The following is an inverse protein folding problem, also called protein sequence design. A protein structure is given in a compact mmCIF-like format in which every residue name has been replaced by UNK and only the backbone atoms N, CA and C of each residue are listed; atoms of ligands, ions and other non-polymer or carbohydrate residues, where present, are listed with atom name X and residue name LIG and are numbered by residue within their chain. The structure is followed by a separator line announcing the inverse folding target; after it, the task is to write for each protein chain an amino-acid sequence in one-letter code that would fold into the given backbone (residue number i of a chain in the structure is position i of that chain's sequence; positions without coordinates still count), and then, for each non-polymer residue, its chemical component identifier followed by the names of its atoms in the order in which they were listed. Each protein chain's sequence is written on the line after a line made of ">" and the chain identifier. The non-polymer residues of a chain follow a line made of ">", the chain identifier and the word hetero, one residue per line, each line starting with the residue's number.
data_IF_959802680941
#
_entry.id   IF_959802680941
#
_cell.length_a   1.000
_cell.length_b   1.000
_cell.length_c   1.000
_cell.angle_alpha   90.00
_cell.angle_beta   90.00
_cell.angle_gamma   90.00
#
_symmetry.space_group_name_H-M   'P 1'
#
loop_
_entity.id
_entity.type
_entity.pdbx_description
1 polymer ?
#
# COMPACT_ATOMS: atom_id res chain seq x y z
N UNK A 1 -2.22 -4.10 -33.25
CA UNK A 1 -3.48 -4.99 -32.05
C UNK A 1 -4.45 -3.85 -32.14
N UNK A 2 -5.37 -3.92 -32.19
CA UNK A 2 -6.46 -2.64 -32.49
C UNK A 2 -7.11 -2.56 -30.81
N UNK A 3 -6.11 -2.75 -30.02
CA UNK A 3 -7.13 -1.94 -28.86
C UNK A 3 -6.93 -0.17 -28.34
N UNK A 4 -7.86 0.25 -28.08
CA UNK A 4 -8.15 1.37 -27.78
C UNK A 4 -7.47 1.75 -26.89
N UNK A 5 -6.94 2.80 -26.54
CA UNK A 5 -5.83 3.44 -25.74
C UNK A 5 -6.33 4.88 -25.51
N UNK A 6 -6.11 5.31 -24.35
CA UNK A 6 -5.87 6.46 -24.05
C UNK A 6 -4.08 6.41 -23.04
N UNK A 7 -3.44 7.86 -22.84
CA UNK A 7 -2.50 8.18 -21.93
C UNK A 7 -2.63 8.83 -21.20
N UNK A 8 -2.93 8.72 -19.78
CA UNK A 8 -2.65 9.91 -18.59
C UNK A 8 -1.34 9.87 -18.34
N UNK A 9 -0.96 11.30 -18.54
CA UNK A 9 0.36 11.61 -18.22
C UNK A 9 0.12 12.64 -17.12
N UNK A 10 0.90 12.17 -15.80
CA UNK A 10 0.68 12.98 -14.74
C UNK A 10 1.96 13.66 -14.33
N UNK A 11 1.63 15.10 -14.21
CA UNK A 11 2.96 15.99 -13.90
C UNK A 11 2.69 16.30 -12.12
N UNK A 12 3.82 16.03 -11.47
CA UNK A 12 3.49 15.71 -10.02
C UNK A 12 4.47 17.06 -9.51
N UNK A 13 4.15 18.35 -10.10
CA UNK A 13 4.00 19.83 -10.29
C UNK A 13 5.20 20.40 -10.57
N UNK A 14 6.02 20.16 -11.71
CA UNK A 14 7.31 20.23 -12.31
C UNK A 14 7.67 21.68 -12.43
N UNK A 15 8.91 21.82 -12.13
CA UNK A 15 9.80 23.62 -11.89
C UNK A 15 10.09 23.63 -13.35
N UNK A 16 10.38 23.01 -14.42
CA UNK A 16 11.17 22.90 -15.49
C UNK A 16 10.70 23.27 -16.92
N UNK A 17 10.93 22.63 -17.77
CA UNK A 17 9.78 22.63 -19.09
C UNK A 17 9.06 21.36 -19.06
N UNK A 18 9.17 20.61 -18.55
CA UNK A 18 7.90 19.45 -18.77
C UNK A 18 6.31 19.86 -18.64
N UNK A 19 6.01 20.60 -18.66
CA UNK A 19 4.85 20.52 -18.78
C UNK A 19 4.63 21.29 -19.91
N UNK A 20 5.40 22.60 -20.63
CA UNK A 20 5.68 22.87 -21.46
C UNK A 20 6.27 21.89 -22.74
N UNK A 21 6.64 21.26 -22.86
CA UNK A 21 6.64 19.79 -24.02
C UNK A 21 5.90 19.23 -23.44
N UNK A 22 4.91 18.42 -22.43
CA UNK A 22 3.70 17.76 -22.46
C UNK A 22 2.69 18.72 -23.59
N UNK A 23 2.36 19.68 -23.16
CA UNK A 23 1.53 20.33 -24.08
C UNK A 23 1.76 20.95 -25.56
N UNK A 24 3.03 21.17 -25.68
CA UNK A 24 3.43 21.41 -27.20
C UNK A 24 3.18 19.48 -28.09
N UNK A 25 2.90 18.03 -27.52
CA UNK A 25 2.57 17.32 -28.22
C UNK A 25 0.62 16.96 -28.54
N UNK A 26 0.95 17.41 -29.83
CA UNK A 26 -0.50 17.23 -30.65
C UNK A 26 -1.04 16.02 -30.63
N UNK A 27 -1.09 15.01 -29.72
CA UNK A 27 -1.75 13.98 -29.59
C UNK A 27 -3.53 13.62 -28.89
N UNK A 28 -4.03 12.74 -30.10
CA UNK A 28 -6.03 12.85 -30.05
C UNK A 28 -6.08 12.13 -28.47
N UNK A 29 -5.31 11.31 -28.16
CA UNK A 29 -5.15 10.74 -26.80
C UNK A 29 -4.75 11.03 -26.24
N UNK A 30 -3.67 12.15 -25.38
CA UNK A 30 -3.13 12.45 -24.37
C UNK A 30 -3.88 13.20 -23.85
N UNK A 31 -4.18 12.79 -22.32
CA UNK A 31 -4.65 13.66 -21.51
C UNK A 31 -3.73 13.84 -20.48
N UNK A 32 -3.26 14.98 -20.19
CA UNK A 32 -2.29 15.80 -19.06
C UNK A 32 -3.14 16.24 -17.97
N UNK A 33 -2.50 15.53 -16.61
CA UNK A 33 -2.91 15.89 -15.51
C UNK A 33 -2.54 16.65 -14.88
N UNK A 34 -2.11 17.88 -14.37
CA UNK A 34 -1.18 18.81 -13.65
C UNK A 34 -1.91 19.11 -12.78
N UNK A 35 -0.76 18.88 -11.00
CA UNK A 35 -0.85 18.60 -9.68
C UNK A 35 -0.05 20.11 -9.47
N UNK A 36 -1.28 20.59 -8.83
CA UNK A 36 -0.54 22.29 -8.13
C UNK A 36 0.67 22.34 -7.59
N UNK A 37 1.22 21.32 -7.02
CA UNK A 37 2.70 21.48 -6.57
C UNK A 37 3.43 19.81 -6.54
N UNK A 38 4.28 19.13 -6.05
CA UNK A 38 4.99 18.44 -5.49
C UNK A 38 3.98 17.46 -4.51
N UNK A 39 3.57 16.78 -4.83
CA UNK A 39 2.82 16.23 -3.46
C UNK A 39 3.32 14.46 -3.56
N UNK A 40 3.93 13.81 -4.65
CA UNK A 40 4.60 12.28 -4.21
C UNK A 40 3.85 11.69 -4.86
N UNK A 41 5.01 10.78 -5.65
CA UNK A 41 4.33 9.50 -6.77
C UNK A 41 3.21 8.84 -6.39
N UNK A 42 2.57 8.21 -4.79
CA UNK A 42 1.41 7.89 -4.89
C UNK A 42 -0.20 8.70 -5.19
N UNK A 43 0.20 10.35 -4.96
CA UNK A 43 -0.50 11.03 -5.17
C UNK A 43 -1.13 11.02 -6.53
N UNK A 44 -0.27 11.42 -7.10
CA UNK A 44 0.38 11.71 -9.09
C UNK A 44 -0.25 10.39 -9.71
N UNK A 45 -0.09 8.99 -9.32
CA UNK A 45 -0.38 8.01 -9.46
C UNK A 45 -2.06 8.02 -9.19
N UNK A 46 -2.83 8.35 -8.14
CA UNK A 46 -3.94 8.34 -7.75
C UNK A 46 -4.64 9.29 -8.42
N UNK A 47 -4.03 10.67 -8.75
CA UNK A 47 -4.86 11.51 -9.74
C UNK A 47 -4.78 10.70 -11.09
N UNK A 48 -3.97 9.98 -11.94
CA UNK A 48 -4.06 9.48 -13.32
C UNK A 48 -4.87 8.17 -13.04
N UNK A 49 -5.26 8.02 -12.11
CA UNK A 49 -5.91 6.37 -12.29
C UNK A 49 -7.35 7.41 -11.79
N UNK A 50 -7.83 8.39 -11.31
CA UNK A 50 -8.80 8.68 -11.06
C UNK A 50 -9.23 9.33 -12.77
N UNK A 51 -8.33 9.86 -13.01
CA UNK A 51 -8.63 10.52 -14.72
C UNK A 51 -8.73 9.59 -15.94
N UNK A 52 -8.42 7.89 -15.47
CA UNK A 52 -8.71 7.38 -16.90
C UNK A 52 -9.95 6.78 -16.91
N UNK A 53 -10.26 6.45 -18.01
CA UNK A 53 -11.50 5.95 -18.62
C UNK A 53 -11.36 4.48 -18.86
N UNK A 54 -9.95 4.33 -19.40
CA UNK A 54 -10.43 2.58 -19.53
C UNK A 54 -10.80 1.05 -18.82
N UNK A 55 -10.87 0.13 -19.39
CA UNK A 55 -11.32 -0.94 -18.12
C UNK A 55 -10.28 -0.78 -17.69
N UNK A 56 -9.24 -1.07 -18.05
CA UNK A 56 -7.68 -1.72 -17.53
C UNK A 56 -7.07 -0.45 -17.47
N UNK A 57 -6.03 -0.29 -16.25
CA UNK A 57 -5.67 0.99 -16.70
C UNK A 57 -4.02 0.16 -16.06
N UNK A 58 -3.14 0.42 -17.10
CA UNK A 58 -1.51 0.45 -17.11
C UNK A 58 -0.96 1.59 -16.06
N UNK A 59 -0.31 1.57 -15.21
CA UNK A 59 0.27 1.79 -14.59
C UNK A 59 1.94 2.00 -14.91
N UNK A 60 3.00 3.11 -15.09
CA UNK A 60 4.46 3.05 -15.83
C UNK A 60 5.08 4.04 -15.22
N UNK A 61 6.29 4.63 -14.53
CA UNK A 61 7.16 6.07 -14.61
C UNK A 61 7.41 6.15 -16.19
N UNK A 62 7.59 7.62 -15.96
CA UNK A 62 8.03 8.18 -17.09
C UNK A 62 9.46 8.29 -17.41
N UNK A 63 9.82 7.72 -16.80
CA UNK A 63 11.70 7.17 -16.73
C UNK A 63 12.35 6.32 -18.07
N UNK A 64 11.32 6.02 -19.01
CA UNK A 64 11.86 4.81 -20.22
C UNK A 64 12.53 3.54 -19.53
N UNK A 65 12.21 2.87 -18.81
CA UNK A 65 12.86 2.06 -18.07
C UNK A 65 11.88 0.95 -18.36
N UNK A 66 10.43 0.70 -18.60
CA UNK A 66 9.64 0.01 -18.79
C UNK A 66 9.15 0.46 -20.39
N UNK A 67 9.27 -0.89 -20.79
CA UNK A 67 8.94 -1.04 -22.47
C UNK A 67 6.94 -1.32 -22.43
N UNK A 68 6.69 -0.41 -23.09
CA UNK A 68 5.00 -0.09 -23.61
C UNK A 68 4.58 -0.92 -23.96
N UNK A 69 5.42 -1.98 -24.96
CA UNK A 69 5.34 -3.06 -25.93
C UNK A 69 4.21 -4.02 -24.80
N UNK A 70 4.84 -3.95 -23.61
CA UNK A 70 4.44 -5.40 -23.05
C UNK A 70 3.04 -5.41 -22.61
N UNK A 71 2.50 -3.84 -22.83
CA UNK A 71 1.03 -3.85 -21.92
C UNK A 71 -0.35 -4.85 -22.78
N UNK A 72 0.18 -4.69 -24.15
CA UNK A 72 -0.71 -5.81 -24.60
C UNK A 72 -1.22 -7.11 -24.64
N UNK A 73 0.12 -7.56 -24.21
CA UNK A 73 0.63 -9.04 -23.78
C UNK A 73 -0.05 -9.47 -22.17
N UNK A 74 -0.19 -8.00 -21.31
CA UNK A 74 -0.27 -8.07 -19.78
C UNK A 74 -1.39 -7.93 -19.97
N UNK A 75 -2.51 -7.27 -21.19
CA UNK A 75 -4.07 -6.89 -20.71
C UNK A 75 -4.53 -8.38 -20.96
N UNK A 76 -4.09 -8.89 -22.09
CA UNK A 76 -4.49 -10.48 -22.59
C UNK A 76 -4.49 -11.46 -21.56
N UNK A 77 -3.04 -11.66 -20.93
CA UNK A 77 -2.91 -12.48 -19.56
C UNK A 77 -3.82 -12.08 -18.80
N UNK A 78 -4.05 -11.25 -18.14
CA UNK A 78 -5.18 -10.69 -17.11
C UNK A 78 -6.46 -11.00 -17.96
N UNK A 79 -6.90 -11.02 -18.85
CA UNK A 79 -8.40 -11.36 -18.91
C UNK A 79 -8.30 -12.76 -19.28
N UNK A 80 -7.28 -13.47 -20.03
CA UNK A 80 -7.40 -15.10 -20.19
C UNK A 80 -7.86 -15.71 -18.72
N UNK A 81 -6.32 -15.02 -17.49
CA UNK A 81 -6.91 -16.01 -16.25
C UNK A 81 -7.63 -15.23 -15.29
N UNK A 82 -8.64 -14.54 -15.89
CA UNK A 82 -9.05 -13.50 -15.07
C UNK A 82 -8.82 -12.94 -13.67
N UNK A 83 -7.66 -12.05 -14.02
CA UNK A 83 -6.74 -11.10 -12.47
C UNK A 83 -8.04 -10.36 -12.58
N UNK A 84 -7.40 -9.79 -11.55
CA UNK A 84 -7.13 -8.18 -11.32
C UNK A 84 -5.91 -7.14 -11.07
N UNK A 85 -5.65 -7.61 -10.94
CA UNK A 85 -3.89 -7.19 -11.12
C UNK A 85 -2.89 -8.13 -11.60
N UNK A 86 -1.97 -7.70 -12.61
CA UNK A 86 -0.78 -8.46 -12.94
C UNK A 86 0.72 -7.16 -13.05
N UNK A 87 1.52 -7.75 -12.35
CA UNK A 87 2.42 -6.93 -12.32
C UNK A 87 3.75 -7.15 -12.97
N UNK A 88 4.50 -6.15 -13.37
CA UNK A 88 5.54 -6.59 -13.98
C UNK A 88 6.67 -7.36 -13.04
N UNK A 89 7.65 -8.20 -13.62
CA UNK A 89 8.46 -8.64 -12.97
C UNK A 89 9.88 -8.35 -14.03
N UNK A 90 10.89 -7.96 -13.57
CA UNK A 90 12.17 -7.35 -13.78
C UNK A 90 12.84 -8.61 -13.60
N UNK A 91 12.98 -9.78 -14.28
CA UNK A 91 13.48 -10.80 -14.37
C UNK A 91 15.20 -10.77 -14.74
N UNK A 92 15.63 -9.59 -15.42
CA UNK A 92 16.94 -9.48 -15.54
C UNK A 92 17.68 -7.82 -15.05
N UNK A 93 17.02 -7.91 -13.96
CA UNK A 93 17.51 -6.93 -13.29
C UNK A 93 19.01 -6.92 -13.01
N UNK A 94 20.13 -5.64 -13.59
CA UNK A 94 21.00 -5.86 -13.11
C UNK A 94 21.62 -5.02 -11.88
N UNK A 95 21.28 -5.40 -10.95
CA UNK A 95 21.33 -4.72 -9.59
C UNK A 95 22.43 -5.16 -8.99
N UNK A 96 23.41 -4.31 -7.78
CA UNK A 96 24.12 -4.85 -7.18
C UNK A 96 23.68 -5.74 -6.09
N UNK A 97 24.30 -6.56 -5.18
CA UNK A 97 23.88 -7.77 -4.20
C UNK A 97 23.53 -6.91 -3.20
N UNK A 98 23.98 -5.75 -2.66
CA UNK A 98 24.16 -4.70 -1.36
C UNK A 98 22.42 -4.53 -1.55
N UNK A 99 21.63 -4.56 -2.90
CA UNK A 99 20.31 -3.73 -3.23
C UNK A 99 19.54 -4.90 -2.94
N UNK A 100 19.93 -6.24 -3.72
CA UNK A 100 18.81 -7.25 -3.57
C UNK A 100 18.39 -8.27 -2.67
N UNK A 101 19.46 -7.95 -1.66
CA UNK A 101 19.29 -8.90 -0.50
C UNK A 101 18.25 -8.28 0.64
N UNK A 102 18.32 -7.07 0.90
CA UNK A 102 17.33 -6.28 1.72
C UNK A 102 16.31 -6.18 0.45
N UNK A 103 15.72 -6.49 -0.62
CA UNK A 103 15.05 -6.54 -1.59
C UNK A 103 14.17 -7.66 -1.15
N UNK A 104 14.78 -8.81 -1.68
CA UNK A 104 13.93 -10.51 -1.02
C UNK A 104 13.77 -10.18 0.06
N UNK A 105 14.30 -10.19 1.39
CA UNK A 105 13.92 -10.13 2.43
C UNK A 105 12.42 -9.15 3.02
N UNK A 106 11.99 -8.25 2.14
CA UNK A 106 11.19 -7.16 2.21
C UNK A 106 10.13 -8.30 1.07
N UNK A 107 10.11 -8.10 0.36
CA UNK A 107 9.06 -8.75 -0.67
C UNK A 107 8.83 -10.11 -0.23
N UNK A 108 9.83 -11.41 0.54
CA UNK A 108 9.09 -12.46 1.61
C UNK A 108 8.65 -12.27 2.78
N UNK A 109 8.88 -10.92 3.61
CA UNK A 109 7.95 -10.32 4.48
C UNK A 109 6.44 -10.22 4.14
N UNK A 110 6.75 -8.90 2.87
CA UNK A 110 5.67 -8.59 2.36
C UNK A 110 4.57 -9.72 1.55
N UNK A 111 4.95 -11.11 0.72
CA UNK A 111 4.23 -12.27 0.54
C UNK A 111 3.64 -12.76 1.40
N UNK A 112 4.30 -13.19 2.70
CA UNK A 112 3.96 -13.78 4.33
C UNK A 112 2.92 -13.46 4.57
N UNK A 113 2.35 -11.70 4.66
CA UNK A 113 1.23 -11.15 5.36
C UNK A 113 0.60 -10.82 3.98
N UNK A 114 0.26 -10.78 3.10
CA UNK A 114 -0.29 -9.97 2.11
C UNK A 114 -1.21 -11.98 1.43
N UNK A 115 -0.23 -12.79 1.68
CA UNK A 115 -0.49 -14.15 1.32
C UNK A 115 -0.50 -13.79 -0.49
N UNK A 116 -0.23 -12.83 -0.76
CA UNK A 116 0.45 -12.78 -2.38
C UNK A 116 2.28 -12.86 -2.73
N UNK A 117 2.69 -13.98 -3.32
CA UNK A 117 4.24 -14.34 -3.13
C UNK A 117 4.51 -13.57 -4.89
N UNK A 118 5.16 -12.71 -5.00
CA UNK A 118 5.64 -11.60 -5.87
C UNK A 118 7.36 -11.64 -5.74
N UNK A 119 8.03 -11.52 -6.94
CA UNK A 119 9.00 -11.90 -7.19
C UNK A 119 9.66 -10.34 -7.28
N UNK A 120 9.03 -9.11 -7.63
CA UNK A 120 9.02 -8.07 -8.04
C UNK A 120 7.92 -7.12 -7.18
N UNK A 121 7.76 -6.50 -6.47
CA UNK A 121 6.92 -5.76 -5.65
C UNK A 121 7.21 -4.02 -6.40
N UNK A 122 8.67 -4.00 -6.93
CA UNK A 122 8.85 -2.25 -7.21
C UNK A 122 8.92 -2.93 -8.53
N UNK A 123 8.40 -3.18 -9.41
CA UNK A 123 8.17 -2.55 -10.31
C UNK A 123 7.00 -1.47 -10.56
N UNK A 124 7.30 -0.59 -11.60
CA UNK A 124 6.04 0.34 -12.15
C UNK A 124 5.58 -0.35 -12.96
N UNK A 125 5.35 -0.82 -13.60
CA UNK A 125 4.47 -1.38 -14.53
C UNK A 125 3.37 -2.00 -14.58
N UNK A 126 2.62 -2.08 -13.94
CA UNK A 126 1.23 -3.06 -13.35
C UNK A 126 0.23 -2.73 -14.57
N UNK A 127 -0.54 -3.60 -14.54
CA UNK A 127 -2.50 -3.64 -15.15
C UNK A 127 -3.11 -4.38 -14.45
N UNK A 128 -4.22 -3.33 -14.18
CA UNK A 128 -5.05 -4.09 -13.12
C UNK A 128 -6.72 -3.61 -13.43
N UNK A 129 -7.47 -4.21 -12.97
CA UNK A 129 -8.82 -3.65 -13.59
C UNK A 129 -8.73 -2.58 -12.94
N UNK A 130 -9.84 -1.75 -13.24
CA UNK A 130 -10.24 -0.27 -13.45
C UNK A 130 -11.21 0.36 -11.86
N UNK A 131 -12.24 -0.92 -11.53
CA UNK A 131 -13.14 -1.10 -10.49
C UNK A 131 -12.26 -1.24 -9.41
N UNK A 132 -11.29 -2.05 -9.49
CA UNK A 132 -10.24 -2.66 -8.48
C UNK A 132 -9.21 -1.08 -8.23
N UNK A 133 -8.67 -0.41 -8.76
CA UNK A 133 -7.81 0.43 -8.64
C UNK A 133 -8.23 1.37 -8.28
N UNK A 134 -9.50 1.61 -8.91
CA UNK A 134 -10.29 3.24 -8.13
C UNK A 134 -10.25 3.03 -6.76
N UNK A 135 -10.57 2.07 -6.31
CA UNK A 135 -10.71 1.52 -4.90
C UNK A 135 -9.36 1.71 -3.98
N UNK A 136 -8.22 1.64 -4.60
CA UNK A 136 -7.17 2.13 -3.62
C UNK A 136 -6.79 3.87 -3.12
N UNK A 137 -6.58 3.74 -1.60
CA UNK A 137 -6.10 4.84 -0.95
C UNK A 137 -4.91 5.22 -0.84
N UNK A 138 -3.97 5.27 -1.62
CA UNK A 138 -2.21 5.28 -1.74
C UNK A 138 -1.83 6.83 -0.89
N UNK A 139 -0.88 6.80 0.01
CA UNK A 139 -0.30 7.99 0.62
C UNK A 139 0.58 7.47 1.03
N UNK A 140 1.50 8.53 0.65
CA UNK A 140 3.27 8.41 0.92
C UNK A 140 3.82 8.19 -0.07
N UNK A 141 4.74 7.07 0.30
CA UNK A 141 5.30 5.70 -0.71
C UNK A 141 4.54 4.13 -0.73
N UNK A 142 3.18 4.63 -0.75
CA UNK A 142 2.30 3.27 -0.69
C UNK A 142 2.01 2.69 -2.55
N UNK A 143 2.77 3.55 -3.10
CA UNK A 143 2.81 3.34 -5.09
C UNK A 143 3.17 1.68 -4.79
N UNK A 144 4.37 1.90 -4.24
CA UNK A 144 5.25 0.14 -3.96
C UNK A 144 4.86 -0.54 -3.46
N UNK A 145 3.54 -0.89 -2.43
CA UNK A 145 2.91 -2.15 -1.92
C UNK A 145 1.27 -1.94 -2.92
N UNK A 146 1.14 -1.36 -4.03
CA UNK A 146 -0.47 -1.86 -4.99
C UNK A 146 -0.61 -3.40 -4.43
N UNK A 147 0.36 -4.11 -4.73
CA UNK A 147 -0.37 -5.31 -5.00
C UNK A 147 -0.91 -6.23 -3.63
N UNK A 148 -0.27 -5.26 -2.67
CA UNK A 148 -0.46 -5.64 -1.13
C UNK A 148 -2.31 -4.89 -0.90
N UNK A 149 -2.34 -3.50 -1.42
CA UNK A 149 -3.42 -3.13 -1.30
C UNK A 149 -4.72 -3.64 -2.01
N UNK A 150 -3.89 -3.91 -3.50
CA UNK A 150 -5.03 -4.61 -4.01
C UNK A 150 -5.32 -6.12 -3.71
N UNK A 151 -4.74 -7.02 -2.89
CA UNK A 151 -5.31 -7.75 -1.91
C UNK A 151 -5.95 -7.85 -0.93
N UNK A 152 -5.93 -6.89 -0.84
CA UNK A 152 -7.51 -6.63 0.22
C UNK A 152 -8.49 -6.25 -0.16
N UNK A 153 -8.73 -5.95 -1.04
CA UNK A 153 -9.81 -5.86 -2.09
C UNK A 153 -10.56 -7.00 -3.11
N UNK A 154 -9.69 -7.40 -3.38
CA UNK A 154 -9.32 -8.85 -4.01
C UNK A 154 -9.07 -10.13 -3.32
N UNK A 155 -8.96 -11.65 -4.01
CA UNK A 155 -9.00 -12.87 -3.31
C UNK A 155 -6.96 -12.72 -4.01
N UNK A 156 -6.08 -12.99 -3.14
CA UNK A 156 -4.51 -12.82 -3.40
C UNK A 156 -4.75 -13.95 -4.90
N UNK A 157 -5.07 -14.88 -5.42
CA UNK A 157 -5.01 -15.78 -6.29
C UNK A 157 -5.45 -14.96 -7.41
N UNK A 158 -6.08 -13.54 -7.81
CA UNK A 158 -5.72 -12.63 -8.45
C UNK A 158 -5.17 -12.34 -9.11
N UNK A 159 -3.86 -12.33 -8.48
CA UNK A 159 -2.62 -11.27 -8.16
C UNK A 159 -1.69 -12.12 -8.68
N UNK A 160 -1.33 -11.99 -10.12
CA UNK A 160 -0.02 -12.61 -9.80
C UNK A 160 0.92 -11.55 -10.93
N UNK A 161 2.04 -12.27 -11.66
CA UNK A 161 2.94 -11.30 -11.58
C UNK A 161 3.76 -12.27 -13.46
N UNK A 162 4.23 -11.68 -14.18
CA UNK A 162 4.94 -11.69 -15.95
C UNK A 162 6.06 -11.00 -15.95
N UNK A 163 7.08 -12.13 -16.32
CA UNK A 163 8.24 -11.44 -16.58
C UNK A 163 7.89 -9.62 -18.09
N UNK A 164 8.52 -8.81 -18.05
CA UNK A 164 8.79 -7.73 -18.68
C UNK A 164 10.28 -7.40 -19.06
N UNK A 165 9.94 -6.72 -20.52
CA UNK A 165 11.24 -5.99 -20.84
C UNK A 165 11.61 -4.69 -19.37
N UNK A 166 12.82 -4.90 -19.21
CA UNK A 166 13.55 -3.64 -18.48
C UNK A 166 14.92 -3.52 -18.98
N UNK A 167 14.62 -1.29 -19.30
CA UNK A 167 15.84 -0.83 -20.21
C UNK A 167 16.78 -0.04 -19.11
N UNK A 168 18.28 -0.07 -19.29
CA UNK A 168 18.82 0.82 -18.21
C UNK A 168 18.33 2.21 -18.86
N UNK A 169 18.65 3.20 -17.40
CA UNK A 169 18.32 4.11 -17.31
C UNK A 169 19.10 5.33 -18.49
N UNK A 170 18.56 5.65 -19.13
CA UNK A 170 19.30 6.42 -19.94
C UNK A 170 19.09 8.11 -19.77
N UNK A 171 18.43 8.66 -19.01
CA UNK A 171 18.53 10.16 -18.29
C UNK A 171 18.11 9.97 -17.01
N UNK A 172 18.87 11.18 -16.51
CA UNK A 172 18.99 11.66 -14.62
C UNK A 172 19.44 11.01 -14.09
N UNK A 173 19.72 11.01 -12.78
CA UNK A 173 20.30 10.87 -11.69
C UNK A 173 19.53 9.90 -10.81
N UNK A 174 19.89 8.88 -10.37
CA UNK A 174 19.20 8.22 -9.46
C UNK A 174 19.43 8.68 -8.02
N UNK A 175 17.56 9.08 -7.65
CA UNK A 175 17.30 9.88 -6.41
C UNK A 175 17.62 9.33 -4.83
N UNK A 176 18.19 7.70 -5.21
CA UNK A 176 18.25 6.15 -4.63
C UNK A 176 19.63 6.05 -3.60
N UNK A 177 19.66 6.59 -2.22
CA UNK A 177 20.80 6.41 -1.52
C UNK A 177 20.60 5.30 -0.86
N UNK A 178 21.47 4.85 -0.12
CA UNK A 178 21.58 3.59 0.99
C UNK A 178 20.49 4.28 2.34
N UNK A 179 20.61 5.67 2.57
CA UNK A 179 20.24 6.08 3.74
C UNK A 179 18.54 5.93 4.00
N UNK A 180 18.48 5.27 2.75
CA UNK A 180 16.66 4.65 2.67
C UNK A 180 16.41 2.92 3.73
N UNK A 181 17.25 2.73 3.61
CA UNK A 181 17.08 1.21 4.44
C UNK A 181 15.99 1.29 5.47
N UNK A 182 16.33 2.26 6.83
CA UNK A 182 15.70 2.42 7.62
C UNK A 182 14.56 3.09 7.33
N UNK A 183 14.11 3.72 6.68
CA UNK A 183 12.77 4.34 5.89
C UNK A 183 12.01 3.20 5.39
N UNK A 184 12.52 2.69 4.15
CA UNK A 184 11.74 1.33 3.83
C UNK A 184 11.38 0.45 4.66
N UNK A 185 12.01 0.09 5.91
CA UNK A 185 11.70 -1.06 7.31
C UNK A 185 10.23 -0.38 7.83
N UNK A 186 10.80 0.90 7.98
CA UNK A 186 9.42 1.69 8.55
C UNK A 186 7.96 1.23 7.82
N UNK A 187 8.24 1.86 6.70
CA UNK A 187 7.61 1.72 5.60
C UNK A 187 6.74 0.42 5.14
N UNK A 188 7.34 -0.62 6.00
CA UNK A 188 7.02 -2.02 5.41
C UNK A 188 6.50 -2.17 6.90
N UNK A 189 6.57 -1.82 8.00
CA UNK A 189 5.65 -1.78 9.41
C UNK A 189 4.70 -1.29 9.71
N UNK A 190 4.64 -0.55 8.84
CA UNK A 190 3.70 0.55 8.58
C UNK A 190 2.49 0.23 7.67
N UNK A 191 2.76 -0.47 6.39
CA UNK A 191 2.20 -1.23 5.53
C UNK A 191 1.40 -2.46 6.01
N UNK A 192 2.32 -3.27 7.18
CA UNK A 192 2.06 -4.18 7.41
C UNK A 192 0.72 -4.21 8.54
N UNK A 193 0.95 -3.45 9.53
CA UNK A 193 0.25 -2.77 10.15
C UNK A 193 -1.10 -2.46 9.86
N UNK A 194 -1.17 -0.97 9.16
CA UNK A 194 -2.21 -0.94 8.27
C UNK A 194 -2.93 -2.36 7.65
N UNK A 195 -2.24 -3.03 7.08
CA UNK A 195 -3.20 -4.46 6.28
C UNK A 195 -3.61 -5.34 7.26
N UNK A 196 -3.09 -5.63 8.40
CA UNK A 196 -3.49 -6.45 9.51
C UNK A 196 -3.96 -5.82 10.32
N UNK A 197 -4.51 -4.49 11.05
CA UNK A 197 -4.97 -4.17 12.03
C UNK A 197 -6.12 -2.55 11.27
N UNK A 198 -5.96 -2.51 10.01
CA UNK A 198 -6.77 -1.51 9.27
C UNK A 198 -8.33 -1.07 10.31
N UNK A 199 -8.66 -2.10 10.04
CA UNK A 199 -10.24 -2.11 10.41
C UNK A 199 -10.36 -2.17 12.21
N UNK A 200 -9.69 -2.75 12.84
CA UNK A 200 -9.70 -3.43 14.38
C UNK A 200 -8.31 -2.98 15.13
N UNK A 201 -7.68 -1.65 14.94
CA UNK A 201 -6.37 -1.51 15.44
C UNK A 201 -6.86 -1.81 17.03
N UNK A 202 -7.80 -1.57 17.64
CA UNK A 202 -7.73 -1.56 19.30
C UNK A 202 -7.53 -2.80 19.50
N UNK A 203 -7.51 -4.40 18.68
CA UNK A 203 -6.90 -5.30 18.61
C UNK A 203 -5.57 -5.43 19.32
N UNK A 204 -4.72 -4.88 18.40
CA UNK A 204 -2.98 -4.79 18.09
C UNK A 204 -2.96 -3.97 19.63
N UNK A 205 -3.49 -2.41 19.66
CA UNK A 205 -2.85 -1.92 21.21
C UNK A 205 -3.48 -2.75 22.27
N UNK A 206 -4.85 -3.30 22.09
CA UNK A 206 -5.16 -3.96 23.64
C UNK A 206 -4.65 -5.17 24.12
N UNK A 207 -4.12 -6.15 23.10
CA UNK A 207 -3.69 -7.01 23.42
C UNK A 207 -1.81 -6.76 23.81
N UNK A 208 -1.55 -5.93 23.34
CA UNK A 208 0.03 -5.11 23.83
C UNK A 208 -0.29 -4.80 25.05
N UNK A 209 -1.35 -3.80 25.36
CA UNK A 209 -1.60 -3.01 26.33
C UNK A 209 -1.62 -3.71 28.24
N UNK A 210 -2.44 -4.90 27.55
CA UNK A 210 -3.10 -6.36 28.48
C UNK A 210 -1.84 -6.75 28.78
N UNK A 211 -1.12 -7.35 27.80
CA UNK A 211 -0.18 -7.76 28.24
C UNK A 211 0.86 -7.38 29.10
N UNK A 212 1.33 -6.26 28.86
CA UNK A 212 2.14 -4.79 29.28
C UNK A 212 1.58 -4.81 30.81
N UNK A 213 0.38 -3.99 30.37
CA UNK A 213 -0.15 -3.75 32.05
C UNK A 213 -0.31 -4.97 33.11
N UNK A 214 -0.91 -5.97 32.34
CA UNK A 214 -1.23 -7.49 33.21
C UNK A 214 0.11 -7.70 33.39
N UNK A 215 1.81 -7.72 32.94
CA UNK A 215 2.97 -8.00 34.20
C UNK A 215 3.14 -6.67 34.75
N UNK A 216 2.71 -5.50 34.49
CA UNK A 216 3.28 -4.34 35.58
C UNK A 216 2.21 -4.92 36.83
N UNK A 217 0.95 -5.31 36.55
CA UNK A 217 0.18 -5.39 37.79
C UNK A 217 0.43 -6.55 38.64
N UNK A 218 1.03 -7.86 37.83
CA UNK A 218 1.54 -8.98 38.77
C UNK A 218 2.66 -8.00 39.73
N UNK A 219 3.48 -7.59 39.06
CA UNK A 219 4.30 -7.26 39.71
C UNK A 219 4.57 -6.07 40.90
N UNK A 220 3.21 -5.41 40.98
CA UNK A 220 2.68 -4.67 41.61
C UNK A 220 2.22 -5.71 43.13
N UNK A 221 1.92 -6.12 42.40
CA UNK A 221 0.75 -7.19 43.39
C UNK A 221 1.40 -8.10 44.34
N UNK A 222 2.45 -8.93 43.45
CA UNK A 222 3.96 -9.27 44.32
C UNK A 222 4.28 -8.43 45.46
N UNK A 223 4.98 -7.10 45.35
CA UNK A 223 5.52 -6.26 45.96
C UNK A 223 3.93 -5.79 46.94
N UNK A 224 3.13 -5.81 47.24
CA UNK A 224 1.87 -5.89 47.69
C UNK A 224 2.17 -6.80 48.92
N UNK A 225 1.84 -8.13 48.34
CA UNK A 225 1.59 -9.08 49.00
C UNK A 225 3.05 -9.19 49.72
N UNK A 226 4.34 -8.80 49.94
CA UNK A 226 5.99 -9.29 50.41
C UNK A 226 5.71 -7.62 51.49
N UNK A 227 4.74 -6.92 50.82
CA UNK A 227 4.71 -6.04 51.91
C UNK A 227 3.66 -5.98 52.98
N UNK A 228 2.30 -7.18 53.06
CA UNK A 228 1.68 -7.58 53.62
C UNK A 228 1.91 -8.54 55.06
N UNK A 229 3.12 -9.34 54.33
CA UNK A 229 4.05 -10.46 55.41
C UNK A 229 5.17 -9.68 55.94
N UNK A 230 5.06 -8.25 55.84
CA UNK A 230 6.48 -7.78 56.89
C UNK A 230 7.57 -7.72 55.84
N UNK A 231 7.72 -7.79 54.48
CA UNK A 231 8.70 -7.32 53.94
C UNK A 231 9.04 -6.08 53.55
N UNK A 232 9.99 -5.58 53.39
CA UNK A 232 10.63 -4.19 53.12
C UNK A 232 10.17 -4.05 51.70
N UNK A 233 9.89 -2.85 50.89
CA UNK A 233 9.45 -2.69 49.80
C UNK A 233 10.29 -0.90 48.93
N UNK A 234 10.70 -1.01 50.15
CA UNK A 234 11.83 0.19 49.84
C UNK A 234 12.84 -0.05 48.78
N UNK A 235 13.07 1.40 48.05
CA UNK A 235 14.53 1.17 47.09
C UNK A 235 14.60 -0.02 46.34
N UNK A 236 13.24 -0.79 45.83
CA UNK A 236 13.18 -1.97 44.45
C UNK A 236 12.99 -0.69 43.00
N UNK A 237 13.45 -1.55 42.15
CA UNK A 237 14.02 -1.03 40.60
C UNK A 237 12.40 -1.57 40.64
N UNK A 238 11.63 -3.31 40.98
CA UNK A 238 10.61 -3.67 40.58
C UNK A 238 9.70 -2.53 40.79
N UNK A 239 9.30 -2.11 41.40
CA UNK A 239 8.34 -1.03 42.28
C UNK A 239 8.37 0.10 40.84
N UNK A 240 8.99 0.69 40.38
CA UNK A 240 9.43 1.87 39.47
C UNK A 240 8.81 0.74 38.02
N UNK A 241 9.45 -0.45 38.03
CA UNK A 241 9.00 -1.39 37.00
C UNK A 241 7.98 -1.15 36.83
N UNK A 242 7.17 -1.88 37.75
CA UNK A 242 5.84 -2.22 37.79
C UNK A 242 4.87 -1.31 37.33
N UNK A 243 4.44 0.05 38.63
CA UNK A 243 4.66 1.31 38.05
C UNK A 243 4.64 1.24 36.47
N UNK A 244 5.62 1.66 35.78
CA UNK A 244 6.06 1.78 34.93
C UNK A 244 5.13 0.99 33.44
N UNK A 245 4.78 -0.45 33.55
CA UNK A 245 4.59 -1.35 32.44
C UNK A 245 3.16 -1.08 32.73
N UNK A 246 2.42 -0.60 34.14
CA UNK A 246 1.51 -0.70 34.27
C UNK A 246 0.71 0.98 33.48
N UNK A 247 1.46 1.85 33.60
CA UNK A 247 1.14 3.01 32.90
C UNK A 247 0.88 2.94 31.73
N UNK A 248 2.29 2.08 31.21
CA UNK A 248 2.55 2.01 29.51
C UNK A 248 1.54 1.48 28.85
N UNK A 249 1.13 0.00 29.63
CA UNK A 249 -0.37 -0.91 29.34
C UNK A 249 -1.24 -0.08 29.48
N UNK A 250 -1.90 1.05 29.78
CA UNK A 250 -2.96 1.64 30.28
C UNK A 250 -2.66 2.63 29.02
N UNK A 251 -1.85 3.07 28.92
CA UNK A 251 -1.46 4.26 27.43
C UNK A 251 -2.20 3.26 26.44
N UNK A 252 -1.22 1.93 25.85
CA UNK A 252 -1.68 1.53 24.84
C UNK A 252 -2.91 1.14 24.78
N UNK A 253 -3.85 0.53 25.51
CA UNK A 253 -5.13 0.31 25.79
C UNK A 253 -6.26 1.62 25.29
N UNK A 254 -5.73 3.15 25.95
CA UNK A 254 -6.32 4.00 25.47
C UNK A 254 -5.63 4.82 24.07
N UNK A 255 -5.00 4.53 23.10
CA UNK A 255 -4.32 4.20 22.33
C UNK A 255 -4.92 3.99 21.00
N UNK A 256 -5.36 2.60 21.92
CA UNK A 256 -6.03 1.56 21.14
C UNK A 256 -7.75 1.73 20.84
N UNK A 257 -8.65 2.09 21.80
CA UNK A 257 -9.63 2.79 21.54
C UNK A 257 -9.46 3.67 20.75
N UNK A 258 -8.87 5.24 20.68
CA UNK A 258 -8.60 6.07 20.09
C UNK A 258 -8.48 6.23 18.54
N UNK A 259 -7.55 5.15 18.14
CA UNK A 259 -7.44 4.45 16.98
C UNK A 259 -8.70 3.83 16.37
N UNK A 260 -9.25 3.14 16.99
CA UNK A 260 -10.90 2.54 16.94
C UNK A 260 -11.84 3.16 16.51
N UNK A 261 -11.74 4.58 17.56
CA UNK A 261 -12.89 4.98 16.92
C UNK A 261 -12.69 5.92 15.67
N UNK A 262 -11.49 6.46 15.81
CA UNK A 262 -10.79 7.16 14.34
C UNK A 262 -10.79 6.32 12.95
N UNK A 263 -11.27 4.64 12.95
CA UNK A 263 -11.54 4.35 12.05
C UNK A 263 -12.88 4.30 11.53
N UNK A 264 -13.58 4.44 12.41
CA UNK A 264 -15.10 4.56 12.22
C UNK A 264 -15.65 5.36 12.09
N UNK A 265 -15.06 7.09 12.57
CA UNK A 265 -15.36 8.15 11.51
C UNK A 265 -14.69 8.49 10.29
N UNK A 266 -14.27 7.98 9.56
CA UNK A 266 -13.78 7.82 8.32
C UNK A 266 -14.75 6.89 7.01
N UNK A 267 -15.09 8.26 6.42
CA UNK A 267 -16.30 7.31 5.12
C UNK A 267 -15.54 6.60 4.56
N UNK A 268 -15.93 5.30 4.38
CA UNK A 268 -14.97 4.40 3.85
C UNK A 268 -15.67 4.73 2.21
N UNK A 269 -15.04 4.75 1.69
CA UNK A 269 -15.23 4.67 0.23
C UNK A 269 -15.42 2.90 0.19
N UNK A 270 -16.22 1.94 0.14
CA UNK A 270 -16.66 1.27 0.06
C UNK A 270 -15.86 0.72 -1.64
N UNK A 271 -15.10 -0.33 -1.40
CA UNK A 271 -14.87 -0.60 -3.09
C UNK A 271 -16.26 -1.22 -3.32
N UNK A 272 -16.39 -1.77 -4.88
CA UNK A 272 -17.85 -2.34 -4.78
C UNK A 272 -17.87 -3.53 -4.50
N UNK A 273 -18.70 -4.01 -3.69
CA UNK A 273 -18.57 -5.36 -2.93
C UNK A 273 -18.89 -6.45 -3.72
N UNK A 274 -19.26 -6.18 -5.34
CA UNK A 274 -20.08 -7.25 -6.08
C UNK A 274 -18.89 -6.71 -7.38
N UNK A 275 -18.07 -8.01 -7.84
CA UNK A 275 -17.86 -7.98 -9.42
C UNK A 275 -18.40 -7.75 -10.48
N UNK A 276 -18.85 -6.58 -10.96
CA UNK A 276 -19.66 -6.73 -12.66
C UNK A 276 -18.95 -7.70 -13.50
N UNK A 277 -19.50 -9.07 -13.31
CA UNK A 277 -19.27 -10.25 -13.89
C UNK A 277 -20.39 -10.23 -15.51
N UNK A 278 -21.07 -8.70 -16.28
CA UNK A 278 -22.22 -8.81 -16.89
C UNK A 278 -23.18 -9.45 -16.94
N UNK A 279 -23.12 -10.52 -16.01
CA UNK A 279 -24.28 -11.30 -16.16
C UNK A 279 -25.20 -11.00 -14.61
N UNK A 280 -24.58 -10.08 -13.53
CA UNK A 280 -25.46 -9.62 -12.42
C UNK A 280 -27.03 -8.97 -12.80
N UNK A 281 -28.20 -9.48 -12.50
CA UNK A 281 -29.04 -8.53 -12.80
C UNK A 281 -29.41 -7.97 -11.41
N UNK A 282 -28.63 -7.92 -10.83
CA UNK A 282 -28.54 -6.82 -9.63
C UNK A 282 -28.28 -6.00 -9.42
N UNK A 283 -27.76 -5.31 -10.31
CA UNK A 283 -26.80 -3.63 -10.38
C UNK A 283 -27.68 -2.97 -11.03
N UNK A 284 -29.43 -3.29 -11.47
CA UNK A 284 -30.41 -1.85 -12.07
C UNK A 284 -31.28 -2.30 -10.96
N UNK A 285 -31.69 -2.09 -9.93
CA UNK A 285 -32.37 -1.79 -8.73
C UNK A 285 -32.43 -0.26 -8.81
N UNK A 286 -33.99 0.44 -9.58
CA UNK A 286 -33.94 1.69 -9.43
C UNK A 286 -34.32 2.25 -8.26
N UNK A 287 -33.46 3.21 -7.55
CA UNK A 287 -34.01 4.07 -6.82
C UNK A 287 -35.01 4.86 -7.15
N UNK A 288 -35.71 4.72 -7.76
CA UNK A 288 -37.05 5.68 -8.20
C UNK A 288 -37.67 5.58 -6.79
N UNK A 289 -37.70 6.07 -5.12
CA UNK A 289 -38.24 6.44 -4.45
C UNK A 289 -38.58 7.65 -4.79
N UNK A 290 -39.02 9.10 -5.18
CA UNK A 290 -40.01 9.98 -5.07
C UNK A 290 -41.58 9.43 -4.64
N UNK A 291 -41.62 9.64 -3.29
CA UNK A 291 -42.47 10.34 -2.32
C UNK A 291 -42.41 10.62 -1.14
#
# INVERSE_FOLDING_TARGET
>A
QGLEYEIVYVDDGSTDGTLRELYSIDHPRLKVVELRKNYGQSSALMAGIEAAEGEFISTMDGDLQNDPADIPAMVSTLEEKQLDLLCGWRKNRQDSLDRTLPSRIANWLIGRVSGVALHDYGCSLKVGRRDVLEGLDLRGEMHRFIPLWVANLTHPSRIAEQPVNHRARTAGTSKYGISRTPRVILDLLAAWFFLRFRERPGHFFGVAGLMTGGLGALALGYLLLSKLFGGDIGNRPLLITGVLLALVGLQLITTGLVAEMLTRLKPHKQPPLTRDTGHSTWAKGDHDLTD
#
